data_IF_695857592144
#
_entry.id   IF_695857592144
#
_cell.length_a   1.000
_cell.length_b   1.000
_cell.length_c   1.000
_cell.angle_alpha   90.00
_cell.angle_beta   90.00
_cell.angle_gamma   90.00
#
_symmetry.space_group_name_H-M   'P 1'
#
loop_
_entity.id
_entity.type
_entity.pdbx_description
1 polymer ?
#
# COMPACT_ATOMS: atom_id res chain seq x y z
N UNK A 1 16.29 -7.60 -2.63
CA UNK A 1 15.67 -7.08 -1.03
C UNK A 1 16.44 -5.76 -1.43
N UNK A 2 15.50 -4.88 -1.78
CA UNK A 2 16.22 -3.12 -2.15
C UNK A 2 15.23 -2.40 -0.89
N UNK A 3 16.41 -1.59 -0.56
CA UNK A 3 15.82 -0.93 0.72
C UNK A 3 16.32 0.71 0.37
N UNK A 4 15.69 1.81 0.37
CA UNK A 4 15.62 2.88 0.21
C UNK A 4 14.92 4.00 1.43
N UNK A 5 15.81 4.69 2.32
CA UNK A 5 15.51 5.57 3.19
C UNK A 5 14.64 6.73 2.37
N UNK A 6 13.91 7.14 2.27
CA UNK A 6 12.85 7.87 2.15
C UNK A 6 13.15 9.77 2.42
N UNK A 7 13.81 10.14 2.60
CA UNK A 7 13.96 11.59 3.61
C UNK A 7 13.04 12.30 4.17
N UNK A 8 12.44 12.97 4.84
CA UNK A 8 11.33 13.79 5.53
C UNK A 8 11.04 14.63 4.01
N UNK A 9 9.60 14.68 4.18
CA UNK A 9 9.04 15.40 2.61
C UNK A 9 9.48 15.66 1.35
N UNK A 10 10.24 14.32 1.47
CA UNK A 10 10.73 13.69 0.21
C UNK A 10 10.25 12.84 -0.92
N UNK A 11 9.40 12.70 -2.28
CA UNK A 11 8.91 11.73 -2.98
C UNK A 11 9.44 10.50 -3.39
N UNK A 12 9.16 9.32 -3.23
CA UNK A 12 9.39 8.09 -3.73
C UNK A 12 8.97 7.32 -4.79
N UNK A 13 9.29 6.33 -5.99
CA UNK A 13 8.77 5.88 -6.83
C UNK A 13 9.28 4.45 -7.13
N UNK A 14 8.65 3.22 -7.48
CA UNK A 14 9.51 1.98 -7.73
C UNK A 14 8.24 1.14 -8.29
N UNK A 15 8.63 0.16 -9.34
CA UNK A 15 7.86 -0.86 -9.60
C UNK A 15 8.07 -2.00 -8.41
N UNK A 16 7.26 -2.58 -8.08
CA UNK A 16 6.64 -3.69 -7.49
C UNK A 16 6.02 -4.67 -7.90
N UNK A 17 6.82 -5.76 -8.39
CA UNK A 17 6.95 -7.19 -9.23
C UNK A 17 5.75 -7.91 -8.50
N UNK A 18 4.85 -8.59 -9.31
CA UNK A 18 3.77 -9.74 -9.19
C UNK A 18 4.46 -10.66 -8.09
N UNK A 19 3.78 -10.62 -6.82
CA UNK A 19 4.25 -11.54 -5.88
C UNK A 19 5.72 -10.82 -4.61
N UNK A 20 5.99 -9.91 -5.24
CA UNK A 20 7.30 -9.22 -4.23
C UNK A 20 6.17 -8.58 -3.01
N UNK A 21 7.29 -7.93 -2.16
CA UNK A 21 6.25 -7.47 -1.05
C UNK A 21 6.58 -6.28 -0.57
N UNK A 22 6.40 -4.93 -0.48
CA UNK A 22 6.57 -3.61 -0.48
C UNK A 22 6.39 -3.48 1.42
N UNK A 23 7.30 -3.24 2.00
CA UNK A 23 7.16 -2.71 3.27
C UNK A 23 7.46 -1.34 3.60
N UNK A 24 6.94 -0.69 4.22
CA UNK A 24 6.88 0.93 4.47
C UNK A 24 7.13 0.88 6.02
N UNK A 25 8.32 1.68 6.40
CA UNK A 25 8.76 1.47 7.76
C UNK A 25 8.58 2.72 8.42
N UNK A 26 7.74 2.98 9.26
CA UNK A 26 7.99 4.72 10.04
C UNK A 26 9.06 4.53 11.07
N UNK A 27 10.34 5.11 10.48
CA UNK A 27 11.20 5.28 11.57
C UNK A 27 11.62 5.75 12.89
N UNK A 28 10.99 6.91 12.58
CA UNK A 28 10.83 7.74 13.95
C UNK A 28 9.36 7.57 14.59
N UNK A 29 8.25 7.81 14.22
CA UNK A 29 6.46 7.46 14.79
C UNK A 29 6.06 8.75 14.42
N UNK A 30 4.61 8.44 14.20
CA UNK A 30 3.69 9.69 14.01
C UNK A 30 4.35 10.31 12.32
N UNK A 31 4.32 9.89 11.51
CA UNK A 31 4.60 9.83 10.12
C UNK A 31 3.77 9.26 8.72
N UNK A 32 2.95 10.42 8.95
CA UNK A 32 1.98 10.17 7.42
C UNK A 32 2.74 10.02 6.25
N UNK A 33 2.50 8.39 5.39
CA UNK A 33 3.11 8.41 4.15
C UNK A 33 1.87 8.19 3.21
N UNK A 34 1.68 9.17 1.93
CA UNK A 34 0.75 9.00 0.98
C UNK A 34 1.30 8.32 -0.01
N UNK A 35 0.25 7.40 -0.76
CA UNK A 35 0.66 6.56 -1.46
C UNK A 35 -0.50 6.57 -2.52
N UNK A 36 0.36 6.39 -3.71
CA UNK A 36 -0.76 6.19 -5.17
C UNK A 36 0.12 5.39 -5.85
N UNK A 37 -0.90 4.19 -6.05
CA UNK A 37 -0.76 3.08 -7.15
C UNK A 37 -1.36 2.43 -7.98
N UNK A 38 -0.33 2.26 -9.51
CA UNK A 38 -1.06 1.94 -10.49
C UNK A 38 -0.50 0.38 -11.32
N UNK A 39 -1.49 0.07 -12.41
CA UNK A 39 -0.82 -1.19 -13.11
C UNK A 39 0.70 -0.53 -13.55
N UNK A 40 1.45 -1.22 -13.48
CA UNK A 40 3.10 -0.29 -14.30
C UNK A 40 2.99 -0.64 -15.51
N UNK A 41 2.03 -1.45 -16.01
CA UNK A 41 1.92 -1.45 -17.61
C UNK A 41 0.92 -0.69 -18.58
N UNK A 42 0.17 -0.22 -17.66
CA UNK A 42 -1.16 0.55 -18.38
C UNK A 42 -1.42 1.49 -16.61
N UNK A 43 -1.16 2.62 -16.88
CA UNK A 43 -1.67 3.68 -15.76
C UNK A 43 -2.81 3.95 -15.77
N UNK A 44 -4.30 3.97 -16.28
CA UNK A 44 -5.10 4.33 -16.14
C UNK A 44 -5.89 2.81 -15.50
N UNK A 45 -5.48 2.06 -15.60
CA UNK A 45 -5.75 0.83 -14.11
C UNK A 45 -4.68 1.22 -12.71
N UNK A 46 -5.60 1.61 -11.88
CA UNK A 46 -5.28 2.27 -10.54
C UNK A 46 -6.80 2.09 -9.53
N UNK A 47 -5.43 2.51 -8.19
CA UNK A 47 -6.09 2.07 -6.85
C UNK A 47 -7.37 3.28 -6.79
N UNK A 48 -8.50 2.93 -6.56
CA UNK A 48 -9.39 3.33 -6.48
C UNK A 48 -10.32 2.90 -5.03
N UNK A 49 -10.08 4.35 -4.00
CA UNK A 49 -10.47 3.87 -2.69
C UNK A 49 -12.15 3.87 -2.12
N UNK A 50 -13.02 4.28 -3.34
CA UNK A 50 -14.81 4.00 -3.34
C UNK A 50 -15.00 2.24 -3.39
N UNK A 51 -14.39 1.74 -4.63
CA UNK A 51 -13.96 0.15 -4.82
C UNK A 51 -13.60 -0.72 -4.20
N UNK A 52 -12.78 -0.35 -3.16
CA UNK A 52 -11.87 -0.87 -2.08
C UNK A 52 -12.75 -0.48 -1.05
N UNK A 53 -13.19 0.23 -0.42
CA UNK A 53 -14.17 0.20 0.83
C UNK A 53 -15.34 -0.41 0.59
N UNK A 54 -15.79 -0.18 -1.03
CA UNK A 54 -17.06 -0.91 -0.66
C UNK A 54 -16.76 -2.79 -0.96
N UNK A 55 -15.88 -3.15 -1.72
CA UNK A 55 -15.50 -4.26 -1.44
C UNK A 55 -15.04 -5.31 -0.02
N UNK A 56 -14.56 -4.37 0.67
CA UNK A 56 -14.55 -4.58 2.16
C UNK A 56 -15.06 -4.47 2.95
N UNK A 57 -16.10 -3.54 3.05
CA UNK A 57 -17.49 -3.13 4.25
C UNK A 57 -16.83 -2.16 5.09
N UNK A 58 -15.56 -0.97 5.01
CA UNK A 58 -14.80 -0.63 5.52
C UNK A 58 -13.56 0.97 4.92
N UNK A 59 -13.69 1.67 5.39
CA UNK A 59 -13.45 2.74 4.94
C UNK A 59 -11.25 2.97 5.42
N UNK A 60 -11.03 1.68 6.63
CA UNK A 60 -9.66 1.62 6.94
C UNK A 60 -9.01 0.43 6.51
N UNK A 61 -7.70 0.28 6.34
CA UNK A 61 -6.90 -0.35 5.22
C UNK A 61 -6.32 -0.84 7.14
N UNK A 62 -6.57 -2.66 6.68
CA UNK A 62 -5.18 -3.37 7.63
C UNK A 62 -5.20 -4.37 6.75
N UNK A 63 -4.40 -5.61 8.10
CA UNK A 63 -4.15 -6.36 7.35
C UNK A 63 -5.62 -7.21 6.41
N UNK A 64 -4.95 -8.11 5.95
CA UNK A 64 -6.18 -8.68 4.81
C UNK A 64 -6.79 -7.68 3.78
N UNK A 65 -6.92 -5.91 3.69
CA UNK A 65 -7.38 -5.44 2.86
C UNK A 65 -6.65 -5.41 1.45
N UNK A 66 -7.76 -5.50 0.78
CA UNK A 66 -7.27 -5.68 -0.85
C UNK A 66 -7.20 -4.24 -1.62
N UNK A 67 -5.94 -3.96 -1.90
CA UNK A 67 -6.28 -2.63 -2.90
C UNK A 67 -6.78 -3.00 -4.26
N UNK A 68 -8.10 -2.37 -4.72
CA UNK A 68 -8.94 -2.65 -5.61
C UNK A 68 -8.33 -1.34 -6.88
N UNK A 69 -8.55 -1.72 -8.00
CA UNK A 69 -8.53 -0.83 -9.20
C UNK A 69 -9.57 -0.28 -9.62
N UNK A 70 -9.80 0.85 -10.22
CA UNK A 70 -10.87 1.08 -10.96
C UNK A 70 -11.98 0.40 -11.72
N UNK A 71 -11.24 -0.93 -11.75
CA UNK A 71 -11.74 -2.23 -13.01
C UNK A 71 -11.87 -3.27 -11.91
N UNK A 72 -11.76 -3.01 -10.61
CA UNK A 72 -12.07 -4.17 -9.82
C UNK A 72 -11.26 -5.02 -10.01
N UNK A 73 -10.01 -5.09 -9.87
CA UNK A 73 -9.58 -5.91 -10.02
C UNK A 73 -8.02 -5.62 -8.70
N UNK A 74 -7.66 -6.89 -8.45
CA UNK A 74 -6.57 -6.57 -7.30
C UNK A 74 -5.65 -5.83 -7.74
N UNK A 75 -4.80 -4.91 -7.27
CA UNK A 75 -3.31 -4.35 -7.34
C UNK A 75 -2.55 -4.78 -6.20
N UNK A 76 -2.75 -4.73 -5.13
CA UNK A 76 -1.87 -5.31 -3.48
C UNK A 76 -2.88 -5.41 -2.42
N UNK A 77 -1.89 -6.56 -1.62
CA UNK A 77 -3.15 -6.70 -0.29
C UNK A 77 -2.44 -6.33 0.82
N UNK A 78 -2.50 -6.28 1.78
CA UNK A 78 -2.01 -5.80 2.92
C UNK A 78 -1.44 -7.16 3.57
N UNK A 79 -0.38 -7.33 3.53
CA UNK A 79 -0.18 -8.82 4.28
C UNK A 79 0.18 -9.32 5.71
N UNK A 80 0.68 -8.07 5.83
CA UNK A 80 0.83 -7.38 7.93
C UNK A 80 0.97 -5.98 7.93
N UNK A 81 0.86 -5.41 9.09
CA UNK A 81 0.13 -4.41 9.71
C UNK A 81 0.36 -4.43 11.36
N UNK A 82 1.33 -3.70 11.69
CA UNK A 82 1.48 -3.26 12.90
C UNK A 82 0.81 -2.46 13.84
N UNK A 83 0.06 -1.45 12.88
CA UNK A 83 -0.63 -0.43 13.42
C UNK A 83 -1.78 -0.18 13.33
N UNK A 84 -2.89 -1.36 12.39
CA UNK A 84 -4.00 -1.49 12.29
C UNK A 84 -5.01 -0.88 11.94
N UNK A 85 -4.66 0.25 11.33
CA UNK A 85 -5.37 1.38 10.32
C UNK A 85 -5.05 2.27 9.84
N UNK A 86 -5.58 2.41 8.48
CA UNK A 86 -5.02 3.68 7.47
C UNK A 86 -5.94 3.98 7.07
N UNK A 87 -5.70 5.41 6.57
CA UNK A 87 -7.10 6.40 5.91
C UNK A 87 -7.10 6.02 4.66
N UNK A 88 -7.84 6.26 3.95
CA UNK A 88 -8.10 6.22 2.42
C UNK A 88 -9.22 7.63 2.02
N UNK A 89 -9.62 8.50 2.79
CA UNK A 89 -10.49 9.46 3.03
C UNK A 89 -10.29 10.72 2.77
N UNK A 90 -9.08 11.13 3.42
CA UNK A 90 -8.17 12.62 3.69
C UNK A 90 -7.74 13.25 2.47
N UNK A 91 -7.32 12.10 1.74
CA UNK A 91 -6.89 12.90 0.24
C UNK A 91 -5.30 13.25 0.59
N UNK A 92 -4.38 13.45 -0.47
CA UNK A 92 -3.17 14.32 -0.34
C UNK A 92 -3.49 15.98 0.02
N UNK A 93 -2.56 16.03 0.59
CA UNK A 93 -2.42 17.66 0.66
C UNK A 93 -1.94 18.51 -0.28
N UNK A 94 -2.56 19.36 -0.86
CA UNK A 94 -2.07 20.62 -1.94
C UNK A 94 -1.88 21.80 -1.28
N UNK A 95 -1.28 22.83 -1.90
CA UNK A 95 -0.83 24.00 -1.85
C UNK A 95 -2.84 24.83 -1.53
N UNK A 96 -3.28 24.24 -2.62
CA UNK A 96 -4.94 24.98 -2.48
C UNK A 96 -5.47 24.50 -1.40
N UNK A 97 -5.72 23.26 -0.99
CA UNK A 97 -5.90 22.40 0.36
C UNK A 97 -5.90 23.13 1.75
N UNK A 98 -4.36 23.05 1.66
CA UNK A 98 -3.75 23.78 2.98
C UNK A 98 -4.16 25.11 3.09
N UNK A 99 -4.15 26.01 2.12
CA UNK A 99 -4.59 27.61 1.80
C UNK A 99 -6.21 27.77 2.42
N UNK A 100 -7.09 26.76 1.71
CA UNK A 100 -8.29 26.58 2.39
C UNK A 100 -7.89 26.22 3.75
N UNK A 101 -7.83 25.46 4.49
CA UNK A 101 -7.85 24.99 5.75
C UNK A 101 -7.02 25.81 6.61
N UNK A 102 -6.15 26.47 6.42
CA UNK A 102 -4.60 27.10 7.42
C UNK A 102 -4.56 28.40 7.20
N UNK A 103 -5.13 28.73 5.73
CA UNK A 103 -4.99 30.42 5.50
C UNK A 103 -3.69 29.96 4.12
N UNK A 104 -3.87 31.79 3.95
CA UNK A 104 -3.03 31.87 2.93
C UNK A 104 -1.52 31.91 2.83
N UNK A 105 -0.61 32.04 4.27
CA UNK A 105 0.36 31.82 4.49
C UNK A 105 1.17 30.60 3.95
N UNK A 106 -0.09 29.33 4.25
CA UNK A 106 0.80 27.99 3.51
C UNK A 106 0.87 27.96 2.00
N UNK A 107 0.31 28.72 1.24
CA UNK A 107 0.94 28.66 -0.10
C UNK A 107 1.79 28.48 -0.78
N UNK A 108 2.82 29.12 -0.14
CA UNK A 108 4.39 28.67 -0.41
C UNK A 108 4.85 27.53 0.11
N UNK A 109 4.15 26.43 0.78
CA UNK A 109 4.53 25.65 1.75
C UNK A 109 4.37 24.41 0.67
N UNK A 110 5.55 23.26 1.06
CA UNK A 110 5.58 21.99 0.33
C UNK A 110 4.38 21.23 0.49
N UNK A 111 3.60 20.09 -0.42
CA UNK A 111 2.93 19.48 -0.38
C UNK A 111 2.98 18.06 -0.98
N UNK A 112 1.77 17.06 -0.56
CA UNK A 112 2.12 15.75 -1.35
C UNK A 112 1.94 15.53 -2.87
N UNK A 113 0.92 16.73 -3.35
CA UNK A 113 0.48 16.99 -4.77
C UNK A 113 2.02 17.27 -5.12
N UNK A 114 2.47 18.07 -5.02
CA UNK A 114 3.69 18.81 -5.31
C UNK A 114 5.12 17.28 -5.30
N UNK A 115 4.89 16.54 -4.35
CA UNK A 115 5.95 15.23 -4.65
C UNK A 115 5.21 14.18 -6.05
N UNK A 116 3.77 14.14 -6.20
CA UNK A 116 3.33 13.01 -6.87
C UNK A 116 3.36 13.59 -7.94
N UNK A 117 3.36 14.66 -8.51
CA UNK A 117 3.95 15.93 -9.77
C UNK A 117 5.02 15.68 -9.84
N UNK A 118 6.15 15.90 -9.07
CA UNK A 118 7.37 16.00 -9.43
C UNK A 118 7.31 14.65 -9.79
N UNK A 119 7.29 13.36 -8.88
CA UNK A 119 7.74 12.09 -9.57
C UNK A 119 7.10 11.08 -10.32
N UNK A 120 5.66 12.29 -10.21
CA UNK A 120 5.28 10.88 -11.52
C UNK A 120 5.30 11.30 -12.67
N UNK A 121 6.43 12.54 -13.00
CA UNK A 121 6.56 13.04 -14.48
C UNK A 121 7.36 12.16 -14.78
N UNK A 122 8.16 11.77 -13.86
CA UNK A 122 8.74 10.59 -14.53
C UNK A 122 8.88 9.12 -15.19
N UNK A 123 7.46 8.87 -15.30
CA UNK A 123 6.56 8.59 -15.39
C UNK A 123 5.68 8.25 -16.06
N UNK A 124 5.55 9.62 -16.46
CA UNK A 124 4.85 9.77 -17.57
C UNK A 124 3.25 10.64 -17.36
N UNK A 125 3.31 10.82 -15.91
CA UNK A 125 1.92 10.97 -15.04
C UNK A 125 2.06 12.53 -14.66
N UNK A 126 0.77 13.02 -14.96
CA UNK A 126 0.36 14.35 -14.01
C UNK A 126 -0.98 14.11 -13.66
N UNK A 127 -1.45 15.98 -13.75
CA UNK A 127 -2.63 16.14 -12.44
C UNK A 127 -3.63 15.29 -12.52
N UNK A 128 -4.05 14.65 -13.85
CA UNK A 128 -4.89 13.79 -14.17
C UNK A 128 -5.07 12.56 -13.83
N UNK A 129 -3.99 12.54 -13.08
CA UNK A 129 -3.41 11.14 -12.78
C UNK A 129 -3.28 10.89 -11.19
N UNK A 130 -3.64 11.87 -10.38
CA UNK A 130 -3.95 11.96 -9.50
C UNK A 130 -5.17 11.78 -8.90
N UNK A 131 -5.23 10.44 -8.36
CA UNK A 131 -6.23 9.88 -8.19
C UNK A 131 -6.56 9.67 -6.57
N UNK A 132 -7.59 8.84 -5.84
CA UNK A 132 -7.84 8.58 -4.77
C UNK A 132 -5.94 7.62 -4.10
N UNK A 133 -5.77 8.63 -3.23
CA UNK A 133 -4.53 8.31 -2.40
C UNK A 133 -4.68 7.54 -1.32
N UNK A 134 -3.44 6.60 -0.57
CA UNK A 134 -4.06 6.15 0.49
C UNK A 134 -2.74 6.93 1.49
N UNK A 135 -3.55 7.29 2.80
CA UNK A 135 -2.33 7.66 3.63
C UNK A 135 -2.28 6.40 4.76
N UNK A 136 -0.66 6.03 4.71
CA UNK A 136 -0.23 5.17 5.75
C UNK A 136 -0.05 5.83 6.88
N UNK A 137 -0.12 5.14 7.99
CA UNK A 137 0.08 5.86 9.46
C UNK A 137 -1.16 7.17 9.85
N UNK A 138 -1.67 7.50 8.89
CA UNK A 138 -2.41 8.57 9.42
C UNK A 138 -3.81 8.21 10.33
N UNK A 139 -4.37 8.83 11.29
CA UNK A 139 -5.59 8.56 11.55
C UNK A 139 -6.53 9.94 11.22
N UNK A 140 -7.45 9.67 10.70
CA UNK A 140 -8.73 10.12 10.71
C UNK A 140 -9.66 9.57 10.95
N UNK A 141 -10.23 9.86 12.07
CA UNK A 141 -11.13 9.65 12.93
C UNK A 141 -12.36 9.82 11.99
N UNK A 142 -13.58 8.55 11.67
CA UNK A 142 -14.79 9.42 11.05
C UNK A 142 -15.61 9.16 12.21
N UNK A 143 -16.62 10.50 12.50
CA UNK A 143 -17.67 10.77 13.56
C UNK A 143 -19.37 10.19 12.87
N UNK A 144 -19.92 9.76 13.96
CA UNK A 144 -21.50 8.83 12.99
C UNK A 144 -22.03 9.71 12.40
N UNK A 145 -21.90 11.61 12.15
CA UNK A 145 -22.19 12.27 11.55
C UNK A 145 -21.77 12.49 10.69
N UNK A 146 -20.55 11.93 10.19
CA UNK A 146 -19.82 11.93 8.50
C UNK A 146 -18.93 13.04 9.29
N UNK A 147 -18.57 13.78 10.30
CA UNK A 147 -17.50 14.31 10.42
C UNK A 147 -16.38 14.23 10.26
N UNK A 148 -15.15 14.81 9.88
CA UNK A 148 -13.74 14.03 9.66
C UNK A 148 -12.78 14.84 10.63
N UNK A 149 -11.84 13.88 11.88
CA UNK A 149 -10.66 14.75 12.18
C UNK A 149 -9.35 14.38 11.55
N UNK A 150 -8.50 15.06 11.82
CA UNK A 150 -7.17 14.67 11.29
C UNK A 150 -6.18 14.58 12.72
N UNK A 151 -5.93 13.18 13.46
CA UNK A 151 -4.98 13.57 15.00
C UNK A 151 -3.96 12.82 14.85
N UNK A 152 -3.11 12.98 16.07
CA UNK A 152 -1.87 11.94 15.37
C UNK A 152 -2.29 10.73 15.28
N UNK A 153 -1.00 10.08 14.49
CA UNK A 153 -1.10 9.17 13.81
C UNK A 153 -0.85 8.04 14.80
N UNK A 154 -1.14 7.08 14.51
CA UNK A 154 -1.26 5.89 15.54
C UNK A 154 0.50 4.81 15.56
N UNK A 155 1.06 5.10 14.32
CA UNK A 155 2.51 4.81 14.52
C UNK A 155 3.50 5.08 15.24
N UNK A 156 4.10 4.27 15.86
CA UNK A 156 5.67 4.19 16.69
C UNK A 156 6.95 4.05 15.98
N UNK A 157 7.75 4.54 16.36
CA UNK A 157 9.34 4.02 15.92
C UNK A 157 9.63 2.70 15.42
N UNK A 158 9.61 2.60 14.26
CA UNK A 158 10.27 1.04 13.74
C UNK A 158 9.06 0.21 13.32
N UNK A 159 7.16 0.65 13.64
CA UNK A 159 6.63 -0.12 12.77
C UNK A 159 6.15 -0.11 11.43
N UNK A 160 5.53 -1.11 11.04
CA UNK A 160 5.75 -1.49 9.54
C UNK A 160 4.23 -1.96 8.99
N UNK A 161 4.27 -1.72 8.04
CA UNK A 161 2.60 -1.81 7.05
C UNK A 161 3.41 -2.41 5.96
N UNK A 162 3.27 -3.64 5.42
CA UNK A 162 3.81 -4.54 4.17
C UNK A 162 2.65 -5.02 3.44
N UNK A 163 2.86 -5.03 1.82
CA UNK A 163 1.96 -4.78 1.23
C UNK A 163 2.52 -5.86 -0.28
N UNK A 164 1.69 -6.93 -0.47
CA UNK A 164 2.36 -8.26 -1.51
C UNK A 164 1.69 -7.51 -2.98
N UNK A 165 2.36 -7.02 -4.03
CA UNK A 165 2.10 -6.97 -4.77
C UNK A 165 0.93 -8.17 -5.81
N UNK A 166 -0.27 -7.93 -6.15
CA UNK A 166 -0.79 -9.13 -6.98
C UNK A 166 -0.46 -9.32 -8.58
N UNK A 167 -0.14 -7.82 -8.80
CA UNK A 167 0.68 -7.88 -10.41
C UNK A 167 1.83 -6.70 -10.23
N UNK A 168 2.21 -6.65 -11.58
CA UNK A 168 3.43 -5.60 -11.32
C UNK A 168 2.56 -4.33 -11.29
N UNK A 169 3.09 -3.49 -10.18
CA UNK A 169 2.57 -2.05 -10.20
C UNK A 169 3.53 -0.90 -9.85
N UNK A 170 3.28 -0.10 -10.24
CA UNK A 170 3.81 1.08 -9.74
C UNK A 170 3.55 2.19 -8.67
N UNK A 171 4.15 2.19 -8.03
CA UNK A 171 3.70 2.82 -6.64
C UNK A 171 4.86 4.14 -6.18
N UNK A 172 3.90 5.18 -6.45
CA UNK A 172 4.19 6.51 -5.75
C UNK A 172 4.25 6.88 -4.76
N UNK A 173 5.05 7.29 -3.89
CA UNK A 173 4.83 8.21 -2.38
C UNK A 173 5.42 9.51 -2.47
N UNK A 174 4.53 9.54 -1.59
CA UNK A 174 5.14 11.20 -0.93
C UNK A 174 5.31 11.09 0.89
N UNK A 175 6.23 10.91 1.48
CA UNK A 175 6.62 11.19 2.66
C UNK A 175 5.97 12.58 2.97
N UNK A 176 5.05 12.62 3.48
CA UNK A 176 4.16 14.03 4.05
C UNK A 176 5.07 14.73 4.42
N UNK A 177 4.66 15.84 4.10
CA UNK A 177 5.41 17.38 3.84
C UNK A 177 4.60 18.03 5.18
N UNK A 178 3.40 17.95 5.66
CA UNK A 178 2.31 18.50 6.29
C UNK A 178 2.71 18.88 7.49
N UNK A 179 3.06 20.27 7.89
CA UNK A 179 3.19 20.65 9.31
C UNK A 179 2.41 21.79 9.83
N UNK A 180 0.86 21.56 9.35
CA UNK A 180 0.00 22.46 9.95
C UNK A 180 -1.44 21.91 10.40
N UNK A 181 -1.10 20.13 10.57
CA UNK A 181 -2.02 19.70 11.47
C UNK A 181 -1.18 18.29 12.10
N UNK A 182 -1.88 17.43 13.05
CA UNK A 182 -1.11 16.35 13.86
C UNK A 182 -0.58 15.48 12.93
N UNK A 183 -0.64 15.20 11.57
CA UNK A 183 -0.45 13.93 10.75
C UNK A 183 1.03 13.23 10.96
N UNK A 184 1.78 14.44 11.60
CA UNK A 184 2.89 13.91 11.21
C UNK A 184 3.89 14.52 12.96
N UNK A 185 3.23 14.87 14.02
CA UNK A 185 3.27 15.57 14.89
C UNK A 185 3.95 16.81 14.55
N UNK A 186 3.27 17.45 13.30
CA UNK A 186 4.58 19.04 13.05
C UNK A 186 5.48 19.22 12.54
N UNK A 187 5.99 17.84 12.66
CA UNK A 187 7.44 17.96 12.51
C UNK A 187 7.49 16.63 11.15
N UNK A 188 7.72 16.82 10.21
CA UNK A 188 7.62 15.48 9.05
C UNK A 188 9.42 14.85 9.65
N UNK A 189 8.94 13.56 9.43
CA UNK A 189 10.64 12.65 9.85
C UNK A 189 10.64 11.62 8.11
N UNK A 190 11.97 10.98 8.35
CA UNK A 190 12.13 10.15 7.30
C UNK A 190 11.16 8.44 7.47
N UNK A 191 11.24 7.82 6.40
CA UNK A 191 10.52 6.39 6.40
C UNK A 191 11.35 5.58 5.53
N UNK A 192 11.14 4.43 5.62
CA UNK A 192 12.03 3.16 4.90
C UNK A 192 11.27 2.66 4.45
N UNK A 193 11.58 2.39 2.69
CA UNK A 193 10.79 1.95 1.64
C UNK A 193 11.50 0.60 1.67
N UNK A 194 11.51 -0.99 1.96
CA UNK A 194 11.62 -2.42 1.54
C UNK A 194 11.42 -3.23 0.32
N UNK A 195 11.57 -3.25 -0.64
CA UNK A 195 10.85 -4.28 -1.39
C UNK A 195 11.77 -6.10 -1.07
N UNK A 196 11.24 -6.86 -1.18
CA UNK A 196 11.73 -8.14 -0.94
C UNK A 196 11.35 -8.98 -2.24
N UNK A 197 11.71 -9.97 -2.85
CA UNK A 197 11.06 -10.70 -3.43
C UNK A 197 10.24 -12.37 -3.54
N UNK A 198 9.66 -12.51 -4.24
CA UNK A 198 9.31 -13.60 -3.89
C UNK A 198 10.46 -14.91 -2.76
N UNK A 199 10.59 -15.00 -1.90
CA UNK A 199 10.43 -16.31 -1.39
C UNK A 199 9.94 -17.70 -2.19
N UNK A 200 10.68 -18.02 -2.98
CA UNK A 200 9.92 -19.16 -3.68
C UNK A 200 10.65 -20.60 -2.56
N UNK A 201 9.93 -20.76 -1.57
CA UNK A 201 9.64 -22.08 -1.13
C UNK A 201 10.02 -23.04 -1.63
N UNK A 202 11.06 -23.81 -2.58
CA UNK A 202 11.26 -24.86 -3.23
C UNK A 202 10.45 -25.96 -2.21
N UNK A 203 9.13 -26.19 -2.34
CA UNK A 203 8.19 -27.33 -2.10
C UNK A 203 9.44 -28.61 -2.40
N UNK A 204 10.26 -29.36 -1.80
CA UNK A 204 10.98 -30.69 -1.66
C UNK A 204 9.44 -31.45 -1.73
N UNK A 205 8.90 -31.47 -2.91
CA UNK A 205 8.84 -33.06 -3.40
C UNK A 205 9.44 -34.24 -2.89
N UNK A 206 9.41 -34.59 -1.68
CA UNK A 206 10.03 -36.26 -1.73
C UNK A 206 8.74 -37.05 -2.00
N UNK A 207 9.10 -36.91 -3.20
CA UNK A 207 8.38 -38.58 -4.23
C UNK A 207 8.54 -40.00 -3.32
N UNK A 208 7.67 -40.21 -2.91
CA UNK A 208 7.68 -41.83 -2.30
C UNK A 208 7.21 -42.62 -3.34
N UNK A 209 8.11 -43.41 -3.45
CA UNK A 209 8.07 -44.20 -4.81
C UNK A 209 7.26 -45.18 -3.87
N UNK A 210 6.45 -45.66 -4.97
CA UNK A 210 4.92 -46.72 -4.25
C UNK A 210 5.53 -47.99 -5.37
N UNK A 211 6.40 -49.05 -4.62
CA UNK A 211 6.20 -50.23 -5.37
C UNK A 211 5.30 -50.83 -5.24
N UNK A 212 4.63 -51.24 -6.10
CA UNK A 212 2.94 -51.97 -6.19
C UNK A 212 3.99 -53.07 -6.52
N UNK A 213 3.70 -54.46 -5.66
CA UNK A 213 4.31 -55.73 -6.05
C UNK A 213 2.80 -56.44 -6.32
N UNK A 214 3.11 -56.86 -7.77
CA UNK A 214 2.24 -57.55 -8.30
C UNK A 214 2.01 -59.11 -8.06
N UNK A 215 0.76 -59.71 -6.93
CA UNK A 215 0.30 -60.69 -6.59
C UNK A 215 0.20 -61.32 -7.77
N UNK A 216 0.06 -62.85 -8.57
CA UNK A 216 -0.81 -64.01 -8.94
C UNK A 216 -1.44 -64.61 -8.73
N UNK A 217 -2.53 -64.43 -8.80
CA UNK A 217 -3.79 -65.76 -8.36
C UNK A 217 -3.86 -66.45 -9.81
N UNK A 218 -3.24 -67.48 -9.41
CA UNK A 218 -3.67 -68.86 -10.36
C UNK A 218 -5.12 -69.51 -10.49
N UNK A 219 -5.53 -69.69 -11.78
CA UNK A 219 -6.43 -70.41 -12.12
C UNK A 219 -7.55 -71.56 -11.12
N UNK A 220 -8.45 -71.87 -11.04
CA UNK A 220 -8.85 -73.18 -10.51
C UNK A 220 -10.58 -72.63 -11.39
N UNK A 221 -10.49 -73.66 -12.36
CA UNK A 221 -12.06 -74.09 -12.89
C UNK A 221 -12.66 -74.89 -11.84
N UNK A 222 -14.04 -75.17 -11.54
CA UNK A 222 -14.80 -75.99 -11.52
C UNK A 222 -16.04 -76.22 -11.73
N UNK A 223 -16.31 -76.86 -12.42
CA UNK A 223 -17.29 -77.44 -13.42
C UNK A 223 -18.93 -77.58 -12.07
N UNK A 224 -20.10 -77.16 -12.51
CA UNK A 224 -21.58 -77.85 -12.46
C UNK A 224 -22.71 -76.85 -12.70
#
# INVERSE_FOLDING_TARGET
MTTTVVPARAAWSSVVRAGETLTITDLHGNQAVDCLVYDAHDTSVRYSAPDTIHAQGGIFLTTGSVLLSNEHTPLMTVVADEVGRHDTVGGACSKESNTLRYGHHTWAQHACVDNFLAEGARHGLGKRDLVSNINWYMNVPVEKDGTLGIVDGLSAPGLTVSLRAERDVLVLVSNCPQINNPCNGFEPTAVEMTITGTTTSAATTTGAATTTTAAATSTGAGTA
#
